data_IF_176322147539
#
_entry.id   IF_176322147539
#
_cell.length_a   1.000
_cell.length_b   1.000
_cell.length_c   1.000
_cell.angle_alpha   90.00
_cell.angle_beta   90.00
_cell.angle_gamma   90.00
#
_symmetry.space_group_name_H-M   'P 1'
#
loop_
_entity.id
_entity.type
_entity.pdbx_description
1 polymer ?
#
# COMPACT_ATOMS: atom_id res chain seq x y z
N UNK A 1 -0.63 24.89 12.39
CA UNK A 1 -1.60 25.02 10.99
C UNK A 1 -0.17 24.75 9.89
N UNK A 2 0.14 23.52 9.37
CA UNK A 2 0.47 23.48 8.44
C UNK A 2 -0.07 23.12 6.91
N UNK A 3 0.36 24.50 6.55
CA UNK A 3 -0.51 24.60 4.93
C UNK A 3 0.62 23.82 4.22
N UNK A 4 -0.20 22.22 4.07
CA UNK A 4 0.25 21.43 2.96
C UNK A 4 -0.35 22.05 1.48
N UNK A 5 0.92 22.56 0.48
CA UNK A 5 0.87 23.06 -0.46
C UNK A 5 -0.16 22.97 -1.70
N UNK A 6 -1.37 22.97 -1.99
CA UNK A 6 -1.91 22.35 -2.80
C UNK A 6 -1.13 22.84 -4.31
N UNK A 7 -0.46 21.51 -4.88
CA UNK A 7 0.34 21.87 -5.82
C UNK A 7 -1.08 21.32 -6.77
N UNK A 8 -0.73 21.68 -8.65
CA UNK A 8 -2.11 21.67 -9.46
C UNK A 8 -2.39 20.29 -9.40
N UNK A 9 -1.64 18.88 -8.76
CA UNK A 9 -1.84 17.33 -8.63
C UNK A 9 -1.99 17.07 -7.42
N UNK A 10 -2.88 17.62 -6.83
CA UNK A 10 -3.60 17.06 -5.52
C UNK A 10 -4.77 17.94 -4.93
N UNK A 11 -5.71 17.18 -4.41
CA UNK A 11 -6.91 17.17 -3.99
C UNK A 11 -6.46 17.51 -2.09
N UNK A 12 -6.87 18.43 -1.52
CA UNK A 12 -7.03 18.31 0.24
C UNK A 12 -8.40 18.45 0.20
N UNK A 13 -8.62 17.27 1.46
CA UNK A 13 -10.25 16.99 1.88
C UNK A 13 -10.24 17.15 3.39
N UNK A 14 -11.17 17.67 4.25
CA UNK A 14 -10.91 17.49 5.45
C UNK A 14 -12.08 16.62 5.78
N UNK A 15 -11.91 15.37 6.35
CA UNK A 15 -13.23 15.17 6.87
C UNK A 15 -13.83 16.03 7.94
N UNK A 16 -15.62 15.36 7.81
CA UNK A 16 -16.10 15.51 8.68
C UNK A 16 -15.76 15.42 10.53
N UNK A 17 -15.77 16.29 11.89
CA UNK A 17 -15.24 16.34 12.97
C UNK A 17 -15.92 14.85 13.73
N UNK A 18 -14.43 14.04 13.85
CA UNK A 18 -15.51 12.39 14.50
C UNK A 18 -15.11 13.32 16.27
N UNK A 19 -16.83 12.17 16.99
CA UNK A 19 -17.02 12.84 17.76
C UNK A 19 -16.05 12.13 18.98
N UNK A 20 -15.86 11.03 18.81
CA UNK A 20 -15.05 10.66 19.88
C UNK A 20 -13.45 10.88 20.05
N UNK A 21 -12.98 11.18 18.81
CA UNK A 21 -11.45 11.48 19.17
C UNK A 21 -11.51 13.37 18.72
N UNK A 22 -12.54 13.65 18.87
CA UNK A 22 -12.71 15.59 18.73
C UNK A 22 -11.90 15.86 17.93
N UNK A 23 -10.99 15.12 16.83
CA UNK A 23 -10.90 15.54 15.55
C UNK A 23 -10.78 15.34 14.17
N UNK A 24 -10.47 16.28 13.31
CA UNK A 24 -10.32 16.28 11.62
C UNK A 24 -9.16 15.57 11.59
N UNK A 25 -9.53 14.54 9.97
CA UNK A 25 -8.33 14.50 9.22
C UNK A 25 -8.24 14.94 7.71
N UNK A 26 -6.70 15.61 7.75
CA UNK A 26 -6.93 15.94 6.42
C UNK A 26 -6.45 15.04 5.26
N UNK A 27 -6.94 14.73 4.68
CA UNK A 27 -6.73 13.32 3.21
C UNK A 27 -6.52 14.37 2.19
N UNK A 28 -4.92 13.75 1.90
CA UNK A 28 -4.59 14.33 0.41
C UNK A 28 -4.50 13.43 -0.64
N UNK A 29 -5.38 13.31 -1.76
CA UNK A 29 -5.52 12.53 -3.29
C UNK A 29 -4.58 12.72 -3.81
N UNK A 30 -4.16 12.29 -5.05
CA UNK A 30 -3.55 12.86 -6.63
C UNK A 30 -4.61 13.24 -6.92
N UNK A 31 -4.51 13.75 -7.88
CA UNK A 31 -5.48 14.95 -9.19
C UNK A 31 -4.51 13.98 -10.47
N UNK A 32 -5.03 13.80 -11.57
CA UNK A 32 -4.77 13.77 -12.48
C UNK A 32 -4.44 12.32 -12.92
N UNK A 33 -3.82 11.65 -14.48
CA UNK A 33 -3.42 10.54 -14.62
C UNK A 33 -2.49 10.25 -13.53
N UNK A 34 -2.55 8.67 -13.39
CA UNK A 34 -2.29 7.83 -11.96
C UNK A 34 -2.85 8.38 -10.59
N UNK A 35 -3.90 9.12 -10.66
CA UNK A 35 -4.62 9.64 -9.00
C UNK A 35 -3.35 9.74 -8.28
N UNK A 36 -3.49 8.99 -7.00
CA UNK A 36 -2.48 9.32 -5.32
C UNK A 36 -1.83 8.52 -6.09
N UNK A 37 -0.74 7.44 -6.69
CA UNK A 37 0.47 6.81 -6.69
C UNK A 37 1.30 7.76 -7.51
N UNK A 38 0.89 8.95 -8.47
CA UNK A 38 1.98 10.17 -8.50
C UNK A 38 2.68 10.77 -6.89
N UNK A 39 1.86 10.75 -5.76
CA UNK A 39 2.31 11.41 -4.77
C UNK A 39 2.23 10.71 -3.77
N UNK A 40 2.11 9.22 -4.06
CA UNK A 40 2.57 8.33 -2.78
C UNK A 40 4.29 8.31 -2.73
N UNK A 41 4.56 7.53 -1.77
CA UNK A 41 5.96 7.54 -1.42
C UNK A 41 6.54 6.35 -2.08
N UNK A 42 5.83 5.92 -3.08
CA UNK A 42 6.42 4.48 -3.89
C UNK A 42 7.21 2.68 -2.80
N UNK A 43 6.75 3.09 -1.76
CA UNK A 43 6.78 2.14 -1.02
C UNK A 43 6.46 0.62 -1.26
N UNK A 44 7.39 -0.13 -1.66
CA UNK A 44 6.46 -1.68 -1.90
C UNK A 44 6.72 -2.44 -0.68
N UNK A 45 5.93 -3.10 -0.14
CA UNK A 45 5.81 -3.77 1.03
C UNK A 45 4.78 -5.01 1.12
N UNK A 46 5.31 -6.29 1.00
CA UNK A 46 4.42 -7.93 1.33
C UNK A 46 3.95 -7.90 2.44
N UNK A 47 4.29 -6.99 3.46
CA UNK A 47 3.61 -7.01 5.18
C UNK A 47 4.55 -8.29 5.44
N UNK A 48 4.30 -8.54 7.03
CA UNK A 48 4.74 -9.39 7.56
C UNK A 48 3.81 -10.52 7.68
N UNK A 49 5.20 -12.07 7.29
CA UNK A 49 4.48 -13.60 7.42
C UNK A 49 3.48 -13.93 8.71
N UNK A 50 3.76 -13.19 9.82
CA UNK A 50 3.02 -13.67 10.90
C UNK A 50 1.36 -13.21 10.66
N UNK A 51 1.07 -11.79 9.87
CA UNK A 51 0.13 -11.80 9.82
C UNK A 51 -1.32 -12.68 9.13
N UNK A 52 -0.57 -12.96 7.87
CA UNK A 52 -0.71 -13.88 6.80
C UNK A 52 -1.10 -15.10 7.39
N UNK A 53 0.00 -15.74 8.36
CA UNK A 53 -0.33 -16.83 8.81
C UNK A 53 -1.57 -16.79 9.99
N UNK A 54 -1.60 -16.10 10.70
CA UNK A 54 -2.83 -16.06 11.38
C UNK A 54 -4.00 -16.19 10.99
N UNK A 55 -4.22 -15.71 9.75
CA UNK A 55 -5.08 -15.63 8.98
C UNK A 55 -5.72 -16.68 8.86
N UNK A 56 -4.73 -17.74 8.43
CA UNK A 56 -4.67 -19.14 7.74
C UNK A 56 -5.14 -19.78 9.03
N UNK A 57 -4.82 -19.78 10.02
CA UNK A 57 -4.37 -20.10 11.65
C UNK A 57 -5.97 -20.46 12.02
N UNK A 58 -6.91 -19.32 11.39
CA UNK A 58 -8.12 -18.73 12.15
C UNK A 58 -9.09 -19.72 10.83
N UNK A 59 -8.25 -20.44 9.79
CA UNK A 59 -9.38 -20.72 8.95
C UNK A 59 -9.27 -20.29 7.50
N UNK A 60 -8.72 -19.25 7.01
CA UNK A 60 -8.24 -18.86 5.73
C UNK A 60 -7.93 -19.67 4.86
N UNK A 61 -7.89 -20.26 4.09
CA UNK A 61 -6.78 -21.35 3.63
C UNK A 61 -6.69 -20.60 2.16
N UNK A 62 -5.38 -20.68 1.95
CA UNK A 62 -5.01 -19.91 0.71
C UNK A 62 -4.49 -18.69 0.76
N UNK A 63 -4.45 -17.86 2.26
CA UNK A 63 -4.17 -17.06 2.85
C UNK A 63 -2.46 -17.21 4.06
N UNK A 64 -2.01 -18.07 3.89
CA UNK A 64 -0.41 -18.05 4.61
C UNK A 64 0.14 -17.59 3.63
N UNK A 65 1.35 -17.42 4.49
CA UNK A 65 2.30 -16.01 3.57
C UNK A 65 2.99 -16.99 2.56
N UNK A 66 3.41 -17.95 3.13
CA UNK A 66 3.69 -18.95 1.93
C UNK A 66 2.73 -19.19 0.55
N UNK A 67 1.51 -19.28 0.64
CA UNK A 67 0.87 -19.62 -0.53
C UNK A 67 0.64 -18.22 -0.97
N UNK A 68 0.95 -17.29 -0.20
CA UNK A 68 0.67 -15.71 -0.83
C UNK A 68 1.79 -15.04 -1.63
N UNK A 69 3.13 -15.83 -1.83
CA UNK A 69 3.95 -15.81 -2.13
C UNK A 69 4.14 -15.41 -3.34
N UNK A 70 3.81 -16.22 -3.73
CA UNK A 70 3.55 -16.51 -5.41
C UNK A 70 3.01 -15.78 -6.27
N UNK A 71 1.94 -14.73 -5.73
CA UNK A 71 1.29 -14.07 -5.89
C UNK A 71 1.77 -12.69 -5.95
N UNK A 72 2.72 -12.10 -5.08
CA UNK A 72 3.64 -11.51 -4.82
C UNK A 72 4.69 -11.32 -6.03
N UNK A 73 5.22 -12.59 -6.29
CA UNK A 73 6.10 -12.76 -7.34
C UNK A 73 5.77 -12.68 -8.95
N UNK A 74 4.44 -12.88 -8.54
CA UNK A 74 3.91 -12.66 -10.37
C UNK A 74 3.39 -10.89 -9.98
N UNK A 75 3.20 -10.40 -9.54
CA UNK A 75 2.91 -8.72 -9.84
C UNK A 75 3.86 -8.17 -9.43
N UNK A 76 5.09 -8.50 -9.35
CA UNK A 76 6.51 -7.59 -9.28
C UNK A 76 7.25 -8.20 -10.83
N UNK A 77 7.76 -6.58 -10.75
CA UNK A 77 9.07 -6.89 -11.70
C UNK A 77 10.16 -6.41 -11.39
N UNK A 78 10.90 -7.06 -10.59
CA UNK A 78 12.42 -6.27 -10.23
C UNK A 78 13.34 -6.04 -10.86
N UNK A 79 13.88 -4.80 -11.15
CA UNK A 79 14.98 -4.51 -12.06
C UNK A 79 16.50 -5.16 -11.16
N UNK A 80 16.29 -4.58 -9.97
CA UNK A 80 17.56 -4.42 -9.32
C UNK A 80 18.34 -6.61 -8.91
N UNK A 81 19.47 -6.39 -9.24
CA UNK A 81 20.17 -7.86 -9.07
C UNK A 81 20.36 -9.00 -8.03
N UNK A 82 19.30 -8.63 -7.18
CA UNK A 82 18.98 -9.05 -5.85
C UNK A 82 18.36 -10.82 -5.91
N UNK A 83 18.00 -11.59 -4.97
CA UNK A 83 18.02 -13.03 -4.84
C UNK A 83 16.55 -13.15 -5.29
N UNK A 84 16.24 -13.68 -6.54
CA UNK A 84 14.90 -14.51 -6.63
C UNK A 84 13.98 -14.99 -5.87
N UNK A 85 14.76 -15.29 -4.32
CA UNK A 85 13.70 -16.23 -3.03
C UNK A 85 12.62 -14.49 -2.77
N UNK A 86 13.13 -13.85 -2.83
CA UNK A 86 11.99 -12.59 -2.45
C UNK A 86 11.15 -11.67 -3.58
N UNK A 87 11.75 -11.72 -4.75
CA UNK A 87 11.47 -10.82 -5.87
C UNK A 87 10.67 -11.56 -7.42
N UNK A 88 10.17 -11.24 -7.78
CA UNK A 88 9.72 -11.45 -9.40
C UNK A 88 10.19 -10.78 -10.00
N UNK A 89 10.48 -11.36 -11.42
CA UNK A 89 11.28 -10.68 -12.56
C UNK A 89 10.24 -10.27 -14.17
N UNK A 90 8.99 -11.57 -13.83
CA UNK A 90 7.99 -11.31 -14.65
C UNK A 90 6.70 -10.47 -14.96
N UNK A 91 6.54 -9.60 -14.10
CA UNK A 91 5.65 -8.83 -13.48
C UNK A 91 5.54 -7.72 -14.31
N UNK A 92 3.91 -6.77 -14.31
CA UNK A 92 3.66 -5.39 -15.11
C UNK A 92 4.68 -4.58 -14.11
#
# INVERSE_FOLDING_TARGET
MHHLSTGAHSLVCDTVKDDRLQRTWTLVTGRGLGGTSRINGDIYTCGVPAQYNAWSDEGRKGWSYEEMVPYFRRSQHWVGGASQEYHGSDGA
#
